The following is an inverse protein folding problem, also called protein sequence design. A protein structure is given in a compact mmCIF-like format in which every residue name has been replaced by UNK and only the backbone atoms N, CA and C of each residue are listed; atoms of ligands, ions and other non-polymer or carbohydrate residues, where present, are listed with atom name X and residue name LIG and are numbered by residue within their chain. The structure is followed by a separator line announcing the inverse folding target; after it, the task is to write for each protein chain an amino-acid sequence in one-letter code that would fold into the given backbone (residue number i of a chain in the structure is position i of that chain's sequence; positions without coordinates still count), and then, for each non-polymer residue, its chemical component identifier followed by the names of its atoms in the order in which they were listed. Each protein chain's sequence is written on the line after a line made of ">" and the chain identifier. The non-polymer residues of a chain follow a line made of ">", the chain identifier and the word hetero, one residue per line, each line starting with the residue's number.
data_IF_367393742937
#
_entry.id   IF_367393742937
#
_cell.length_a   1.000
_cell.length_b   1.000
_cell.length_c   1.000
_cell.angle_alpha   90.00
_cell.angle_beta   90.00
_cell.angle_gamma   90.00
#
_symmetry.space_group_name_H-M   'P 1'
#
loop_
_entity.id
_entity.type
_entity.pdbx_description
1 polymer ?
#
# COMPACT_ATOMS: atom_id res chain seq x y z
N UNK A 1 -3.06 15.24 22.83
CA UNK A 1 -4.03 15.17 21.59
C UNK A 1 -3.93 16.69 21.22
N UNK A 2 -4.13 17.95 21.47
CA UNK A 2 -4.16 19.17 20.30
C UNK A 2 -3.21 19.53 19.65
N UNK A 3 -1.58 18.86 19.98
CA UNK A 3 -1.25 19.56 18.84
C UNK A 3 -1.37 19.35 17.19
N UNK A 4 -1.60 17.84 17.51
CA UNK A 4 -2.10 17.06 16.07
C UNK A 4 -3.09 17.44 15.51
N UNK A 5 -4.01 18.00 16.23
CA UNK A 5 -5.21 18.76 15.16
C UNK A 5 -4.83 20.15 14.94
N UNK A 6 -4.43 20.93 15.30
CA UNK A 6 -3.72 22.06 14.89
C UNK A 6 -2.55 21.99 14.05
N UNK A 7 -1.67 21.08 13.93
CA UNK A 7 -1.21 20.81 12.99
C UNK A 7 -1.64 20.21 11.55
N UNK A 8 -2.74 19.59 11.46
CA UNK A 8 -3.58 18.89 10.80
C UNK A 8 -4.07 20.07 9.84
N UNK A 9 -4.60 21.43 10.75
CA UNK A 9 -5.50 22.84 10.56
C UNK A 9 -4.38 23.53 9.59
N UNK A 10 -3.19 23.82 10.12
CA UNK A 10 -1.87 24.72 9.69
C UNK A 10 -1.97 23.57 8.09
N UNK A 11 -1.43 22.43 8.14
CA UNK A 11 -0.88 21.81 7.26
C UNK A 11 -2.12 21.64 5.73
N UNK A 12 -3.44 21.35 6.18
CA UNK A 12 -4.53 21.63 5.69
C UNK A 12 -4.94 23.11 4.74
N UNK A 13 -4.51 24.25 5.40
CA UNK A 13 -4.78 25.69 5.24
C UNK A 13 -3.86 26.10 3.49
N UNK A 14 -2.18 25.18 4.33
CA UNK A 14 -1.07 25.75 2.84
C UNK A 14 -1.36 24.93 2.13
N UNK A 15 -2.00 24.04 2.43
CA UNK A 15 -2.34 22.85 1.05
C UNK A 15 -3.58 22.06 0.64
N UNK A 16 -3.98 22.65 0.49
CA UNK A 16 -5.76 22.01 0.00
C UNK A 16 -5.55 20.85 -0.49
N UNK A 17 -4.30 20.77 -1.29
CA UNK A 17 -4.48 19.32 -2.09
C UNK A 17 -4.44 18.09 -1.01
N UNK A 18 -3.93 18.13 0.57
CA UNK A 18 -3.74 17.07 1.19
C UNK A 18 -4.33 16.46 1.46
N UNK A 19 -5.47 16.62 1.68
CA UNK A 19 -6.79 15.55 2.04
C UNK A 19 -7.06 14.72 0.62
N UNK A 20 -6.85 14.99 -0.55
CA UNK A 20 -6.60 14.26 -1.55
C UNK A 20 -5.23 13.52 -1.98
N UNK A 21 -4.72 13.54 -1.31
CA UNK A 21 -3.25 13.10 -1.35
C UNK A 21 -3.22 12.01 -0.61
N UNK A 22 -3.00 12.41 0.79
CA UNK A 22 -3.69 11.27 2.03
C UNK A 22 -4.93 10.36 1.79
N UNK A 23 -5.83 10.52 1.39
CA UNK A 23 -6.83 9.46 0.81
C UNK A 23 -6.53 8.56 -0.78
N UNK A 24 -5.51 9.16 -1.61
CA UNK A 24 -5.28 8.22 -2.55
C UNK A 24 -3.59 7.54 -1.71
N UNK A 25 -2.90 7.75 -0.88
CA UNK A 25 -2.18 7.09 -0.42
C UNK A 25 -2.70 5.74 0.93
N UNK A 26 -3.94 6.39 1.60
CA UNK A 26 -4.37 5.32 2.24
C UNK A 26 -5.09 4.24 1.18
N UNK A 27 -5.85 4.72 0.46
CA UNK A 27 -6.10 3.38 -0.88
C UNK A 27 -5.17 2.66 -1.54
N UNK A 28 -3.72 3.29 -2.00
CA UNK A 28 -2.83 2.51 -2.29
C UNK A 28 -2.38 1.38 -1.04
N UNK A 29 -2.31 1.97 -0.32
CA UNK A 29 -1.57 0.99 1.41
C UNK A 29 -2.65 0.04 1.65
N UNK A 30 -4.25 0.01 1.62
CA UNK A 30 -5.59 -0.70 1.63
C UNK A 30 -5.39 -1.78 0.27
N UNK A 31 -5.17 -1.32 -0.99
CA UNK A 31 -4.49 -2.27 -2.19
C UNK A 31 -3.34 -2.99 -2.21
N UNK A 32 -2.81 -2.76 -1.07
CA UNK A 32 -1.13 -3.40 -1.03
C UNK A 32 -1.44 -5.10 0.24
N UNK A 33 -2.06 -3.90 1.30
CA UNK A 33 -2.90 -5.14 2.17
C UNK A 33 -3.67 -6.15 1.50
N UNK A 34 -4.87 -5.56 0.43
CA UNK A 34 -5.48 -7.01 0.06
C UNK A 34 -5.05 -8.21 -0.97
N UNK A 35 -4.01 -7.22 -1.99
CA UNK A 35 -3.01 -7.76 -2.29
C UNK A 35 -2.02 -8.53 -1.54
N UNK A 36 -1.93 -8.50 -0.66
CA UNK A 36 -1.15 -9.16 0.76
C UNK A 36 -2.10 -10.21 0.87
N UNK A 37 -2.92 -9.94 1.06
CA UNK A 37 -3.72 -11.26 1.82
C UNK A 37 -4.09 -12.16 0.17
N UNK A 38 -4.24 -11.52 -0.45
CA UNK A 38 -4.72 -12.74 -1.96
C UNK A 38 -3.71 -13.27 -1.89
N UNK A 39 -2.69 -13.15 -2.30
CA UNK A 39 -1.40 -13.84 -2.70
C UNK A 39 -0.80 -14.87 -1.62
N UNK A 40 -1.18 -14.25 -0.26
CA UNK A 40 -0.63 -15.04 0.98
C UNK A 40 -1.57 -16.70 1.10
N UNK A 41 -2.89 -16.04 1.03
CA UNK A 41 -4.13 -17.39 1.05
C UNK A 41 -4.00 -18.23 -0.52
N UNK A 42 -3.82 -17.81 -1.37
CA UNK A 42 -3.73 -18.19 -2.65
C UNK A 42 -2.56 -19.18 -2.90
N UNK A 43 -1.26 -18.68 -2.31
CA UNK A 43 0.00 -19.95 -2.21
C UNK A 43 -0.66 -20.54 -1.40
N UNK A 44 -0.99 -20.61 0.21
CA UNK A 44 -1.33 -21.70 1.08
C UNK A 44 -1.93 -22.71 0.65
N UNK A 45 -3.31 -22.16 -0.02
CA UNK A 45 -4.17 -23.28 -0.91
C UNK A 45 -3.60 -24.30 -2.08
N UNK A 46 -2.65 -23.35 -2.54
CA UNK A 46 -1.69 -24.08 -4.19
C UNK A 46 -0.97 -24.58 -3.05
N UNK A 47 -0.07 -25.04 -2.15
CA UNK A 47 0.74 -25.57 -1.38
C UNK A 47 -0.02 -26.86 -0.84
N UNK A 48 -1.39 -26.58 -0.45
CA UNK A 48 -2.36 -27.42 0.50
C UNK A 48 -2.44 -28.54 -0.58
N UNK A 49 -3.00 -28.04 -1.83
CA UNK A 49 -3.27 -28.78 -2.62
C UNK A 49 -1.59 -29.68 -3.13
N UNK A 50 -0.81 -29.13 -3.27
CA UNK A 50 0.63 -29.35 -4.08
C UNK A 50 1.00 -30.68 -2.46
N UNK A 51 0.78 -30.68 -1.36
CA UNK A 51 1.10 -31.81 -0.40
C UNK A 51 -0.11 -32.92 -0.77
N UNK A 52 -0.62 -32.90 -1.02
CA UNK A 52 -1.54 -34.06 -1.28
C UNK A 52 -0.58 -35.17 -2.62
N UNK A 53 -0.12 -34.67 -3.30
CA UNK A 53 0.94 -35.05 -4.57
C UNK A 53 2.49 -35.13 -4.48
N UNK A 54 2.80 -34.57 -3.14
CA UNK A 54 4.55 -34.25 -3.04
C UNK A 54 4.60 -34.86 -1.67
N UNK A 55 5.47 -35.13 -1.29
CA UNK A 55 6.10 -36.03 0.23
C UNK A 55 7.38 -34.92 0.70
N UNK A 56 6.95 -33.12 0.72
CA UNK A 56 7.97 -32.16 0.67
C UNK A 56 7.60 -31.58 2.34
N UNK A 57 8.61 -31.09 2.55
CA UNK A 57 9.30 -31.12 4.32
C UNK A 57 8.30 -29.84 4.33
N UNK A 58 7.75 -29.65 5.54
CA UNK A 58 6.98 -28.52 6.37
C UNK A 58 7.77 -27.35 6.59
N UNK A 59 8.86 -27.32 6.18
CA UNK A 59 10.02 -26.33 7.14
C UNK A 59 9.88 -24.91 6.09
N UNK A 60 9.39 -24.96 4.95
CA UNK A 60 9.93 -23.78 3.68
C UNK A 60 8.70 -23.29 3.18
N UNK A 61 7.67 -23.74 3.92
CA UNK A 61 5.92 -23.62 3.56
C UNK A 61 5.34 -22.51 3.92
N UNK A 62 5.69 -21.79 5.17
CA UNK A 62 5.35 -20.58 5.40
C UNK A 62 6.12 -19.49 5.30
N UNK A 63 7.68 -19.58 4.66
CA UNK A 63 8.56 -18.39 5.06
C UNK A 63 8.43 -18.41 2.95
N UNK A 64 8.33 -18.74 2.14
CA UNK A 64 8.17 -18.57 0.58
C UNK A 64 7.18 -17.73 0.49
N UNK A 65 5.73 -17.93 0.66
CA UNK A 65 4.41 -17.15 0.50
C UNK A 65 4.68 -15.79 1.80
N UNK A 66 5.29 -15.90 2.33
CA UNK A 66 5.57 -14.68 3.66
C UNK A 66 6.43 -13.61 2.77
N UNK A 67 7.00 -14.11 2.06
CA UNK A 67 8.15 -13.24 1.52
C UNK A 67 7.96 -12.67 0.04
N UNK A 68 7.39 -13.82 -0.72
CA UNK A 68 7.03 -13.40 -2.41
C UNK A 68 5.72 -12.41 -1.90
N UNK A 69 4.55 -12.98 -0.54
CA UNK A 69 3.08 -11.61 -0.83
C UNK A 69 3.92 -10.71 -0.30
N UNK A 70 5.18 -10.05 0.86
CA UNK A 70 5.76 -8.94 0.68
C UNK A 70 6.10 -8.47 0.30
N UNK A 71 6.77 -8.66 -0.86
CA UNK A 71 7.65 -8.18 -2.36
C UNK A 71 6.46 -7.83 -3.10
N UNK A 72 5.54 -8.40 -3.68
CA UNK A 72 4.07 -8.31 -4.25
C UNK A 72 3.19 -7.08 -3.76
N UNK A 73 3.26 -6.87 -2.47
CA UNK A 73 2.64 -6.00 -1.39
C UNK A 73 3.46 -4.67 -1.64
N UNK A 74 4.55 -4.74 -1.06
CA UNK A 74 5.44 -3.63 -1.31
C UNK A 74 5.52 -3.33 -2.92
N UNK A 75 5.76 -4.14 -3.98
CA UNK A 75 5.78 -3.56 -5.21
C UNK A 75 4.47 -2.73 -5.91
N UNK A 76 3.27 -3.20 -5.35
CA UNK A 76 1.98 -2.68 -5.60
C UNK A 76 1.75 -1.32 -4.97
N UNK A 77 2.21 -1.33 -3.24
CA UNK A 77 2.39 -0.11 -2.78
C UNK A 77 3.06 1.04 -3.13
N UNK A 78 4.22 0.74 -3.46
CA UNK A 78 5.31 1.65 -4.36
C UNK A 78 5.00 2.02 -5.36
N UNK A 79 4.53 1.52 -6.35
CA UNK A 79 3.81 2.18 -7.39
C UNK A 79 2.71 3.09 -7.39
N UNK A 80 2.00 2.63 -6.81
CA UNK A 80 0.73 3.42 -6.70
C UNK A 80 0.82 4.58 -5.58
N UNK A 81 1.82 4.48 -4.72
CA UNK A 81 2.33 5.68 -3.83
C UNK A 81 3.25 6.65 -4.58
N UNK A 82 3.79 6.29 -5.52
CA UNK A 82 4.36 7.21 -6.91
C UNK A 82 3.64 7.59 -7.37
N UNK A 83 2.42 7.15 -7.98
CA UNK A 83 1.71 7.88 -8.60
C UNK A 83 1.20 8.93 -7.83
N UNK A 84 0.11 8.60 -6.90
CA UNK A 84 -0.41 9.27 -6.15
C UNK A 84 0.89 11.05 -5.70
N UNK A 85 1.82 10.71 -5.67
CA UNK A 85 2.91 11.70 -5.36
C UNK A 85 3.12 12.49 -6.61
N UNK A 86 3.23 11.62 -7.59
CA UNK A 86 3.69 12.71 -9.01
C UNK A 86 2.16 13.70 -9.48
N UNK A 87 0.66 12.72 -9.21
CA UNK A 87 -0.28 14.18 -9.45
C UNK A 87 -0.19 14.68 -8.17
N UNK A 88 0.33 14.80 -7.44
CA UNK A 88 0.35 15.96 -5.93
C UNK A 88 0.98 16.87 -6.53
N UNK A 89 2.47 16.27 -6.73
CA UNK A 89 3.10 17.35 -7.48
C UNK A 89 3.34 18.17 -8.62
N UNK A 90 2.60 17.21 -9.83
CA UNK A 90 1.89 18.56 -10.67
C UNK A 90 1.03 19.00 -10.22
N UNK A 91 -0.47 19.11 -9.41
CA UNK A 91 -1.16 19.69 -8.98
C UNK A 91 -1.20 20.73 -8.04
N UNK A 92 0.27 20.88 -7.17
CA UNK A 92 0.68 21.96 -6.31
C UNK A 92 0.55 23.52 -6.96
N UNK A 93 1.45 22.87 -8.29
CA UNK A 93 1.65 24.83 -8.63
C UNK A 93 0.54 25.13 -9.50
N UNK A 94 -0.50 24.11 -9.58
CA UNK A 94 -2.14 25.18 -9.75
C UNK A 94 -2.65 25.66 -8.97
N UNK A 95 -2.63 25.03 -7.90
CA UNK A 95 -2.86 25.62 -6.10
C UNK A 95 -2.89 26.87 -5.98
N UNK A 96 -1.11 26.74 -6.29
CA UNK A 96 -0.58 28.18 -5.60
C UNK A 96 -0.31 28.91 -6.89
N UNK A 97 -1.27 28.99 -8.23
CA UNK A 97 -0.82 30.08 -8.86
C UNK A 97 -2.40 30.58 -9.05
N UNK A 98 -3.65 29.53 -8.17
CA UNK A 98 -4.46 30.67 -8.29
C UNK A 98 -5.14 31.50 -7.43
N UNK A 99 -3.89 31.64 -6.51
CA UNK A 99 -4.10 32.53 -5.22
C UNK A 99 -3.38 33.74 -5.22
#
# INVERSE_FOLDING_TARGET
>A
MNDFKKVKEHYSEKFKGFGVYTECMTRALFYGVSSFALTFSGLYFSQALLKSRLPYSQKYFLILPSVVSTCVAWTVTSRRAQRCQDEWRTSEPLYTRFQ
#
